data_IF_101051955002
#
_entry.id   IF_101051955002
#
_cell.length_a   1.000
_cell.length_b   1.000
_cell.length_c   1.000
_cell.angle_alpha   90.00
_cell.angle_beta   90.00
_cell.angle_gamma   90.00
#
_symmetry.space_group_name_H-M   'P 1'
#
loop_
_entity.id
_entity.type
_entity.pdbx_description
1 polymer ?
#
# COMPACT_ATOMS: atom_id res chain seq x y z
N UNK A 1 47.96 -22.99 -26.09
CA UNK A 1 48.11 -23.34 -24.77
C UNK A 1 46.76 -22.23 -24.09
N UNK A 2 45.21 -22.95 -24.55
CA UNK A 2 44.33 -22.21 -23.59
C UNK A 2 44.79 -22.02 -21.99
N UNK A 3 44.98 -21.01 -20.97
CA UNK A 3 45.18 -20.82 -19.79
C UNK A 3 43.89 -20.79 -19.34
N UNK A 4 43.06 -21.45 -18.29
CA UNK A 4 42.03 -21.41 -17.68
C UNK A 4 42.33 -20.70 -16.50
N UNK A 5 41.77 -19.37 -16.07
CA UNK A 5 42.00 -18.47 -15.16
C UNK A 5 41.22 -19.49 -14.40
N UNK A 6 41.60 -19.91 -12.53
CA UNK A 6 40.56 -20.48 -11.52
C UNK A 6 40.10 -19.13 -11.04
N UNK A 7 38.54 -19.62 -11.14
CA UNK A 7 37.63 -18.58 -10.40
C UNK A 7 37.47 -18.97 -9.16
N UNK A 8 37.60 -18.82 -8.07
CA UNK A 8 37.64 -20.02 -6.69
C UNK A 8 36.33 -19.80 -6.19
N UNK A 9 35.81 -18.50 -5.95
CA UNK A 9 34.28 -17.82 -5.79
C UNK A 9 33.32 -17.09 -6.49
N UNK A 10 32.31 -17.07 -6.40
CA UNK A 10 30.96 -16.07 -7.11
C UNK A 10 30.50 -14.84 -5.98
N UNK A 11 30.80 -15.49 -4.76
CA UNK A 11 30.29 -14.57 -3.44
C UNK A 11 30.21 -13.14 -3.97
N UNK A 12 30.90 -12.85 -4.46
CA UNK A 12 31.03 -11.50 -5.11
C UNK A 12 30.18 -10.79 -5.85
N UNK A 13 29.23 -11.58 -6.57
CA UNK A 13 27.94 -11.27 -7.22
C UNK A 13 28.11 -9.96 -8.65
N UNK A 14 27.28 -9.27 -8.89
CA UNK A 14 27.32 -8.93 -9.96
C UNK A 14 28.19 -7.62 -9.88
N UNK A 15 29.33 -7.20 -10.40
CA UNK A 15 30.07 -6.13 -10.24
C UNK A 15 30.00 -5.05 -11.30
N UNK A 16 29.86 -3.75 -10.64
CA UNK A 16 29.34 -2.22 -11.41
C UNK A 16 30.40 -2.28 -12.71
N UNK A 17 29.53 -1.92 -13.77
CA UNK A 17 30.50 -1.78 -14.93
C UNK A 17 31.75 -0.82 -15.17
N UNK A 18 32.08 0.06 -14.12
CA UNK A 18 33.01 0.86 -14.20
C UNK A 18 34.37 0.01 -13.61
N UNK A 19 34.00 -1.29 -12.81
CA UNK A 19 35.14 -2.27 -12.33
C UNK A 19 35.34 -3.27 -13.20
N UNK A 20 34.94 -3.54 -14.76
CA UNK A 20 34.86 -4.32 -15.27
C UNK A 20 36.52 -4.50 -15.88
N UNK A 21 37.37 -3.51 -15.61
CA UNK A 21 39.17 -3.56 -16.10
C UNK A 21 39.65 -3.64 -14.78
N UNK A 22 39.44 -3.13 -13.71
CA UNK A 22 40.31 -3.64 -12.37
C UNK A 22 40.28 -4.83 -11.27
N UNK A 23 40.78 -5.51 -12.47
CA UNK A 23 41.42 -6.81 -12.16
C UNK A 23 42.14 -6.90 -10.97
N UNK A 24 42.97 -6.12 -10.74
CA UNK A 24 44.20 -5.40 -9.19
C UNK A 24 42.83 -5.60 -8.04
N UNK A 25 41.67 -5.59 -8.31
CA UNK A 25 40.95 -5.89 -7.35
C UNK A 25 40.77 -6.86 -6.74
N UNK A 26 41.00 -7.58 -5.69
CA UNK A 26 40.22 -8.57 -4.61
C UNK A 26 39.02 -9.66 -5.10
N UNK A 27 37.74 -8.32 -5.40
CA UNK A 27 36.45 -8.56 -5.03
C UNK A 27 36.00 -8.68 -6.66
N UNK A 28 37.01 -8.20 -7.88
CA UNK A 28 37.55 -8.57 -8.97
C UNK A 28 36.91 -10.46 -9.41
N UNK A 29 38.22 -10.93 -8.60
CA UNK A 29 38.26 -12.56 -8.55
C UNK A 29 37.42 -13.02 -7.96
N UNK A 30 36.06 -12.81 -7.20
CA UNK A 30 35.58 -13.37 -6.78
C UNK A 30 34.22 -13.14 -7.48
N UNK A 31 33.84 -12.53 -8.32
CA UNK A 31 32.93 -11.47 -8.54
C UNK A 31 32.71 -12.14 -10.44
N UNK A 32 30.82 -11.90 -10.91
CA UNK A 32 31.14 -11.90 -12.37
C UNK A 32 30.41 -10.48 -12.82
N UNK A 33 30.89 -10.70 -14.21
CA UNK A 33 30.43 -9.40 -15.16
C UNK A 33 28.90 -9.42 -15.27
N UNK A 34 27.92 -10.38 -15.09
CA UNK A 34 26.92 -10.31 -15.32
C UNK A 34 26.22 -11.46 -14.27
N UNK A 35 25.30 -11.21 -13.33
CA UNK A 35 24.57 -12.55 -12.93
C UNK A 35 23.62 -12.13 -13.09
N UNK A 36 22.71 -13.26 -13.86
CA UNK A 36 21.05 -13.32 -13.96
C UNK A 36 20.66 -14.43 -13.52
N UNK A 37 19.78 -14.21 -13.33
CA UNK A 37 18.59 -15.26 -12.36
C UNK A 37 19.18 -15.79 -11.69
N UNK A 38 20.43 -15.37 -11.03
CA UNK A 38 21.34 -16.88 -9.82
C UNK A 38 21.05 -15.66 -8.49
N UNK A 39 20.99 -16.56 -7.61
CA UNK A 39 21.25 -16.17 -6.17
C UNK A 39 22.79 -16.71 -5.45
N UNK A 40 23.45 -15.81 -5.43
CA UNK A 40 24.93 -16.04 -4.93
C UNK A 40 24.59 -16.38 -3.49
N UNK A 41 25.76 -17.61 -3.19
CA UNK A 41 25.99 -18.07 -1.99
C UNK A 41 26.77 -18.03 -1.39
N UNK A 42 26.78 -17.59 -0.06
CA UNK A 42 27.76 -17.15 0.77
C UNK A 42 28.99 -18.58 0.65
N UNK A 43 28.95 -19.22 0.57
CA UNK A 43 30.34 -20.36 0.32
C UNK A 43 30.90 -20.52 -1.12
N UNK A 44 30.47 -19.56 -1.87
CA UNK A 44 31.13 -18.79 -2.86
C UNK A 44 30.57 -19.87 -4.58
N UNK A 45 29.37 -20.26 -4.11
CA UNK A 45 28.73 -21.19 -5.34
C UNK A 45 27.89 -20.23 -5.95
N UNK A 46 26.67 -20.48 -6.64
CA UNK A 46 25.37 -19.95 -7.70
C UNK A 46 24.75 -20.54 -7.73
N UNK A 47 23.72 -20.72 -7.48
CA UNK A 47 22.34 -21.37 -7.66
C UNK A 47 21.34 -20.81 -8.57
N UNK A 48 20.19 -21.53 -9.19
CA UNK A 48 19.35 -20.48 -10.22
C UNK A 48 18.53 -20.23 -9.25
N UNK A 49 18.26 -19.31 -8.96
CA UNK A 49 16.81 -18.48 -8.64
C UNK A 49 15.77 -19.39 -8.80
N UNK A 50 14.94 -19.56 -7.66
CA UNK A 50 13.75 -20.62 -7.94
C UNK A 50 12.55 -19.96 -9.02
N UNK A 51 12.19 -20.48 -9.55
CA UNK A 51 11.15 -20.28 -11.03
C UNK A 51 9.63 -19.72 -10.31
N UNK A 52 9.30 -19.46 -10.72
CA UNK A 52 7.96 -18.86 -10.58
C UNK A 52 7.03 -20.21 -10.86
N UNK A 53 5.42 -20.10 -9.65
CA UNK A 53 5.03 -21.03 -9.85
C UNK A 53 3.60 -20.39 -10.39
N UNK A 54 2.85 -20.95 -11.20
CA UNK A 54 1.34 -20.42 -11.47
C UNK A 54 0.43 -20.81 -10.66
N UNK A 55 -0.20 -19.73 -10.13
CA UNK A 55 -1.01 -19.86 -8.77
C UNK A 55 -2.40 -19.93 -9.12
N UNK A 56 -2.62 -19.16 -10.39
CA UNK A 56 -3.81 -18.90 -10.86
C UNK A 56 -3.78 -17.63 -11.30
N UNK A 57 -5.28 -16.98 -12.55
CA UNK A 57 -5.41 -15.69 -12.96
C UNK A 57 -5.83 -14.80 -12.05
N UNK A 58 -5.72 -13.46 -12.51
CA UNK A 58 -6.44 -12.61 -11.62
C UNK A 58 -8.29 -12.76 -12.65
N UNK A 59 -8.78 -12.05 -11.54
CA UNK A 59 -10.39 -11.76 -12.02
C UNK A 59 -10.59 -11.58 -13.54
N UNK A 60 -10.18 -10.63 -13.76
CA UNK A 60 -10.17 -10.01 -15.47
C UNK A 60 -8.70 -10.12 -15.80
N UNK A 61 -8.74 -10.80 -16.71
CA UNK A 61 -7.32 -11.17 -17.76
C UNK A 61 -7.04 -9.59 -18.56
N UNK A 62 -7.79 -9.04 -18.68
CA UNK A 62 -7.79 -7.83 -19.72
C UNK A 62 -7.79 -6.59 -18.86
N UNK A 63 -7.64 -6.49 -17.59
CA UNK A 63 -7.35 -5.57 -16.84
C UNK A 63 -5.95 -5.75 -16.24
N UNK A 64 -5.60 -4.50 -15.66
CA UNK A 64 -4.68 -4.05 -14.84
C UNK A 64 -5.46 -4.39 -13.46
N UNK A 65 -4.30 -5.45 -12.50
CA UNK A 65 -4.35 -5.84 -11.20
C UNK A 65 -2.94 -5.91 -10.21
N UNK A 66 -3.41 -4.94 -9.13
CA UNK A 66 -2.17 -5.02 -8.25
C UNK A 66 -2.14 -5.69 -7.17
N UNK A 67 -1.39 -6.47 -6.80
CA UNK A 67 -1.02 -7.44 -5.58
C UNK A 67 -0.26 -6.61 -4.63
N UNK A 68 -0.13 -7.06 -3.17
CA UNK A 68 -0.37 -6.01 -2.09
C UNK A 68 -0.28 -6.99 -1.28
N UNK A 69 0.79 -7.07 -0.49
CA UNK A 69 1.22 -7.74 1.03
C UNK A 69 0.84 -7.56 1.99
N UNK A 70 -0.17 -8.51 2.76
CA UNK A 70 -0.93 -8.00 3.56
C UNK A 70 -0.30 -9.11 4.89
N UNK A 71 -0.23 -8.41 6.13
CA UNK A 71 0.79 -9.72 6.84
C UNK A 71 0.06 -9.49 7.98
N UNK A 72 -0.57 -10.58 8.28
CA UNK A 72 -1.37 -10.75 9.64
C UNK A 72 -0.67 -11.33 10.62
N UNK A 73 0.59 -12.22 10.94
CA UNK A 73 1.61 -12.48 11.68
C UNK A 73 2.20 -13.30 10.82
N UNK A 74 3.90 -13.71 11.50
CA UNK A 74 4.92 -14.82 11.00
C UNK A 74 4.02 -15.75 9.96
N UNK A 75 2.87 -16.40 10.94
CA UNK A 75 2.34 -17.47 10.02
C UNK A 75 1.36 -17.45 8.97
N UNK A 76 0.61 -16.23 9.06
CA UNK A 76 -0.48 -16.29 8.55
C UNK A 76 -0.44 -14.55 7.54
N UNK A 77 -0.37 -15.03 6.16
CA UNK A 77 0.30 -13.81 5.40
C UNK A 77 -0.75 -14.06 3.92
N UNK A 78 -0.90 -13.19 3.80
CA UNK A 78 -1.54 -12.89 2.31
C UNK A 78 -1.28 -12.11 1.67
N UNK A 79 -2.11 -12.06 0.24
CA UNK A 79 -1.89 -11.27 -1.00
C UNK A 79 -3.01 -10.66 -1.63
N UNK A 80 -3.34 -9.60 -1.47
CA UNK A 80 -4.71 -8.82 -1.70
C UNK A 80 -4.21 -8.58 -3.30
N UNK A 81 -4.94 -8.89 -4.02
CA UNK A 81 -5.35 -8.87 -5.37
C UNK A 81 -6.22 -7.45 -5.50
N UNK A 82 -6.13 -6.13 -5.92
CA UNK A 82 -6.90 -5.38 -6.35
C UNK A 82 -6.70 -5.20 -7.25
N UNK A 83 -7.99 -5.08 -8.17
CA UNK A 83 -8.88 -5.09 -9.61
C UNK A 83 -9.73 -3.80 -9.50
N UNK A 84 -9.84 -4.34 -10.97
CA UNK A 84 -11.11 -2.97 -11.09
C UNK A 84 -12.45 -3.20 -10.60
N UNK A 85 -12.78 -2.05 -8.83
CA UNK A 85 -14.06 -2.09 -8.23
C UNK A 85 -14.33 -3.34 -7.09
N UNK A 86 -13.01 -4.01 -7.08
CA UNK A 86 -12.91 -5.57 -6.21
C UNK A 86 -11.65 -5.54 -5.75
N UNK A 87 -11.50 -6.68 -4.59
CA UNK A 87 -10.13 -7.24 -3.95
C UNK A 87 -10.43 -8.27 -3.66
N UNK A 88 -9.56 -9.30 -3.93
CA UNK A 88 -9.27 -10.69 -3.67
C UNK A 88 -8.41 -11.04 -2.82
N UNK A 89 -8.33 -12.23 -2.18
CA UNK A 89 -7.66 -12.69 -1.24
C UNK A 89 -7.02 -14.20 -1.56
N UNK A 90 -5.53 -14.23 -1.37
CA UNK A 90 -4.72 -14.90 -2.15
C UNK A 90 -3.71 -15.39 -0.67
N UNK A 91 -3.92 -17.10 -0.09
CA UNK A 91 -3.31 -17.65 0.99
C UNK A 91 -2.63 -18.48 0.59
N UNK A 92 -1.13 -19.28 0.87
CA UNK A 92 -0.85 -20.35 1.26
C UNK A 92 -0.72 -20.78 -0.26
N UNK A 93 -0.81 -19.60 -1.54
CA UNK A 93 -0.50 -20.43 -2.87
C UNK A 93 -2.00 -20.31 -3.37
N UNK A 94 -3.18 -20.54 -3.17
CA UNK A 94 -4.18 -20.17 -3.37
C UNK A 94 -5.29 -19.41 -3.09
N UNK A 95 -6.60 -19.36 -4.16
CA UNK A 95 -7.20 -18.08 -3.55
C UNK A 95 -7.99 -18.61 -2.45
N UNK A 96 -8.71 -17.45 -1.59
CA UNK A 96 -9.31 -17.88 -0.38
C UNK A 96 -10.50 -18.01 -0.87
N UNK A 97 -11.04 -18.83 -0.24
CA UNK A 97 -12.96 -19.07 -0.59
C UNK A 97 -13.70 -19.67 0.71
N UNK A 98 -14.74 -18.81 0.52
CA UNK A 98 -15.64 -19.15 1.46
C UNK A 98 -16.91 -20.08 0.88
N UNK A 99 -17.67 -20.95 1.36
CA UNK A 99 -18.73 -21.94 0.74
C UNK A 99 -18.43 -22.33 -1.01
N UNK A 100 -16.77 -22.20 -1.09
CA UNK A 100 -16.61 -22.40 -2.58
C UNK A 100 -16.38 -21.55 -3.45
N UNK A 101 -16.87 -20.13 -3.09
CA UNK A 101 -16.74 -18.64 -3.64
C UNK A 101 -15.44 -18.60 -3.42
N UNK A 102 -14.79 -17.80 -4.53
CA UNK A 102 -13.28 -16.70 -4.22
C UNK A 102 -13.64 -15.78 -2.85
N UNK A 103 -13.13 -15.68 -2.03
CA UNK A 103 -13.47 -14.41 -0.89
C UNK A 103 -13.42 -12.85 -2.00
N UNK A 104 -14.32 -11.81 -2.34
CA UNK A 104 -14.04 -10.81 -2.63
C UNK A 104 -14.82 -10.01 -2.36
N UNK A 105 -14.16 -8.80 -2.22
CA UNK A 105 -15.04 -7.93 -1.20
C UNK A 105 -15.03 -6.47 -2.61
N UNK A 106 -16.26 -5.36 -2.81
CA UNK A 106 -16.33 -4.43 -3.58
C UNK A 106 -15.03 -3.67 -2.93
N UNK A 107 -14.62 -2.33 -3.82
CA UNK A 107 -14.04 -1.33 -3.59
C UNK A 107 -14.29 -0.32 -4.59
N UNK A 108 -14.13 1.53 -3.96
CA UNK A 108 -14.48 2.60 -5.14
C UNK A 108 -13.43 2.43 -6.22
N UNK A 109 -12.67 1.78 -6.22
CA UNK A 109 -11.61 2.48 -6.79
C UNK A 109 -11.45 1.37 -8.14
N UNK A 110 -11.40 2.05 -9.53
CA UNK A 110 -11.71 1.76 -10.98
C UNK A 110 -10.03 1.14 -11.09
N UNK A 111 -9.77 0.65 -12.37
CA UNK A 111 -8.53 0.12 -12.85
C UNK A 111 -7.96 1.43 -12.58
N UNK A 112 -8.09 2.64 -13.37
CA UNK A 112 -7.06 3.85 -13.68
C UNK A 112 -6.48 4.87 -12.29
N UNK A 113 -6.65 3.88 -10.92
CA UNK A 113 -6.29 4.71 -10.12
C UNK A 113 -5.01 3.21 -9.28
N UNK A 114 -5.47 2.13 -9.84
CA UNK A 114 -5.04 0.47 -8.22
C UNK A 114 -3.05 0.84 -8.82
N UNK A 115 -2.69 1.59 -8.98
CA UNK A 115 -1.34 1.43 -10.06
C UNK A 115 -0.79 2.66 -8.94
N UNK A 116 -1.44 3.94 -8.30
CA UNK A 116 -1.57 5.11 -7.45
C UNK A 116 -1.80 4.56 -6.14
N UNK A 117 -2.80 4.05 -5.78
CA UNK A 117 -2.39 3.37 -4.29
C UNK A 117 -1.53 3.49 -3.84
N UNK A 118 -1.99 4.25 -2.50
CA UNK A 118 -0.87 3.90 -1.12
C UNK A 118 -2.04 3.41 -0.12
N UNK A 119 -0.81 2.76 0.36
CA UNK A 119 -1.11 1.74 1.69
C UNK A 119 -0.09 2.11 2.57
N UNK A 120 -0.64 1.77 4.35
CA UNK A 120 0.08 1.19 5.59
C UNK A 120 -0.68 0.51 6.05
N UNK A 121 0.12 -0.60 6.58
CA UNK A 121 -0.12 -2.18 7.41
C UNK A 121 -0.21 -1.36 8.84
N UNK A 122 -1.00 -1.98 10.10
CA UNK A 122 -1.38 -2.20 11.23
C UNK A 122 -1.98 -3.36 11.84
N UNK A 123 -1.00 -4.27 11.71
CA UNK A 123 -1.87 -5.64 12.31
C UNK A 123 -3.33 -6.23 11.17
N UNK A 124 -4.39 -6.06 11.88
CA UNK A 124 -5.33 -6.62 11.30
C UNK A 124 -5.89 -5.67 10.33
N UNK A 125 -5.84 -4.08 10.19
CA UNK A 125 -6.19 -3.02 9.49
C UNK A 125 -5.39 -2.69 8.36
N UNK A 126 -5.39 -2.35 7.36
CA UNK A 126 -4.23 -1.92 5.81
C UNK A 126 -5.44 -0.71 5.91
N UNK A 127 -4.84 0.69 6.20
CA UNK A 127 -5.38 2.00 5.06
C UNK A 127 -4.60 2.13 4.05
N UNK A 128 -5.64 2.66 3.17
CA UNK A 128 -5.52 2.87 1.97
C UNK A 128 -5.80 4.10 1.20
N UNK A 129 -5.19 5.26 0.38
CA UNK A 129 -5.13 6.29 0.67
C UNK A 129 -5.17 6.99 -0.95
N UNK A 130 -5.81 7.52 -1.97
CA UNK A 130 -5.47 8.19 -2.86
C UNK A 130 -5.82 9.49 -2.71
N UNK A 131 -5.85 10.52 -3.83
CA UNK A 131 -6.03 12.15 -3.69
C UNK A 131 -7.00 12.19 -4.00
N UNK A 132 -8.12 11.85 -5.08
CA UNK A 132 -9.36 11.70 -5.58
C UNK A 132 -10.38 10.72 -4.29
N UNK A 133 -9.86 9.36 -3.77
CA UNK A 133 -10.80 9.18 -2.95
C UNK A 133 -10.88 9.07 -1.95
N UNK A 134 -11.65 9.08 -1.03
CA UNK A 134 -11.36 9.18 0.30
C UNK A 134 -10.79 7.88 0.80
N UNK A 135 -9.78 7.95 2.09
CA UNK A 135 -9.00 6.86 3.11
C UNK A 135 -10.35 5.84 3.26
N UNK A 136 -9.37 4.73 2.79
CA UNK A 136 -10.76 3.48 3.27
C UNK A 136 -9.59 2.54 4.05
N UNK A 137 -10.30 1.58 4.78
CA UNK A 137 -9.60 0.64 5.82
C UNK A 137 -9.89 -0.50 5.08
N UNK A 138 -9.19 -1.76 4.79
CA UNK A 138 -9.24 -3.00 4.59
C UNK A 138 -8.83 -3.84 5.91
N UNK A 139 -9.85 -4.34 6.48
CA UNK A 139 -9.80 -5.32 8.11
C UNK A 139 -10.27 -6.69 7.83
N UNK A 140 -8.98 -6.93 8.57
CA UNK A 140 -9.53 -8.48 8.35
C UNK A 140 -9.89 -9.37 9.54
N UNK A 141 -11.26 -10.15 9.72
CA UNK A 141 -11.96 -10.26 10.94
C UNK A 141 -11.70 -12.20 10.51
N UNK A 142 -11.50 -12.53 9.90
CA UNK A 142 -11.28 -13.44 9.85
C UNK A 142 -10.28 -14.21 8.53
N UNK A 143 -10.41 -15.76 8.39
CA UNK A 143 -8.77 -15.88 7.43
C UNK A 143 -9.96 -15.65 5.85
N UNK A 144 -11.78 -16.03 6.29
CA UNK A 144 -12.22 -15.74 4.84
C UNK A 144 -13.56 -14.40 4.79
N UNK A 145 -12.79 -13.99 6.11
CA UNK A 145 -13.97 -12.67 6.62
C UNK A 145 -12.79 -11.14 6.33
N UNK A 146 -13.22 -10.60 4.96
CA UNK A 146 -12.57 -8.95 5.11
C UNK A 146 -13.71 -8.04 4.71
N UNK A 147 -13.67 -7.07 4.77
CA UNK A 147 -14.61 -5.69 4.81
C UNK A 147 -13.59 -4.43 4.84
N UNK A 148 -14.25 -3.49 3.74
CA UNK A 148 -13.73 -2.36 3.72
C UNK A 148 -14.84 -1.38 4.67
N UNK A 149 -13.96 -0.58 5.60
CA UNK A 149 -14.74 0.55 6.29
C UNK A 149 -13.90 2.00 5.87
N UNK A 150 -14.71 3.01 5.79
CA UNK A 150 -14.43 3.95 5.76
C UNK A 150 -13.14 4.33 7.14
N UNK A 151 -12.43 5.61 6.78
CA UNK A 151 -11.47 5.89 8.34
C UNK A 151 -12.04 6.66 8.98
N UNK A 152 -12.34 6.65 10.19
CA UNK A 152 -12.66 7.82 11.02
C UNK A 152 -11.65 8.58 11.37
N UNK A 153 -11.63 9.16 11.10
CA UNK A 153 -10.68 10.47 12.10
C UNK A 153 -10.88 11.27 13.58
N UNK A 154 -10.47 11.02 14.05
CA UNK A 154 -10.96 11.83 15.65
C UNK A 154 -9.74 13.24 15.21
N UNK A 155 -11.18 14.24 15.66
CA UNK A 155 -10.50 15.44 15.47
C UNK A 155 -9.85 16.14 14.68
N UNK A 156 -10.18 15.29 13.16
CA UNK A 156 -9.15 16.18 12.10
C UNK A 156 -8.31 15.44 11.48
N UNK A 157 -7.77 15.50 9.80
CA UNK A 157 -6.84 17.25 9.52
C UNK A 157 -8.24 17.85 9.40
N UNK A 158 -7.99 19.17 9.60
CA UNK A 158 -8.84 20.60 9.36
C UNK A 158 -8.19 21.60 7.89
N UNK A 159 -8.86 21.84 7.35
CA UNK A 159 -8.84 23.05 6.80
C UNK A 159 -7.77 23.97 7.36
N UNK A 160 -6.92 24.79 6.85
CA UNK A 160 -6.62 26.03 7.34
C UNK A 160 -7.98 27.28 7.89
N UNK A 161 -6.98 27.41 9.38
CA UNK A 161 -8.15 27.95 10.23
C UNK A 161 -8.78 29.37 9.53
N UNK A 162 -9.82 30.10 9.64
CA UNK A 162 -10.61 31.36 9.38
C UNK A 162 -9.96 32.33 9.79
N UNK A 163 -8.99 33.11 9.00
CA UNK A 163 -8.40 34.59 9.40
C UNK A 163 -9.27 35.90 9.37
N UNK A 164 -10.62 35.57 8.54
CA UNK A 164 -11.35 36.47 8.39
C UNK A 164 -12.49 37.39 9.90
N UNK A 165 -11.80 37.72 10.53
CA UNK A 165 -12.89 38.44 11.32
C UNK A 165 -14.18 38.60 11.28
N UNK A 166 -14.73 38.81 10.29
CA UNK A 166 -16.12 39.19 9.81
C UNK A 166 -16.30 37.88 9.55
N UNK A 167 -15.94 37.13 9.24
CA UNK A 167 -16.93 35.64 9.12
C UNK A 167 -16.99 35.07 10.02
N UNK A 168 -18.05 34.83 11.01
CA UNK A 168 -18.68 34.13 12.03
C UNK A 168 -19.19 32.99 12.04
N UNK A 169 -19.04 32.22 12.63
CA UNK A 169 -20.44 30.75 12.89
C UNK A 169 -20.99 30.52 13.74
N UNK A 170 -22.28 30.33 14.28
CA UNK A 170 -22.64 30.47 15.71
C UNK A 170 -23.37 28.66 15.48
N UNK A 171 -23.15 27.85 17.02
CA UNK A 171 -23.45 26.42 17.00
C UNK A 171 -25.43 26.93 17.91
N UNK A 172 -26.10 26.18 17.65
CA UNK A 172 -26.93 26.26 18.69
C UNK A 172 -27.33 25.30 19.71
N UNK A 173 -26.22 24.72 19.93
CA UNK A 173 -26.06 23.69 21.29
C UNK A 173 -24.58 23.25 20.92
N UNK A 174 -24.26 23.05 22.02
CA UNK A 174 -23.09 22.08 22.02
C UNK A 174 -23.16 20.46 22.05
N UNK A 175 -23.88 19.66 22.55
CA UNK A 175 -24.36 18.60 22.45
C UNK A 175 -26.00 17.98 21.22
N UNK A 176 -26.20 17.20 20.87
CA UNK A 176 -27.27 16.94 20.16
C UNK A 176 -27.07 17.16 18.91
N UNK A 177 -28.91 17.75 18.21
CA UNK A 177 -29.03 18.08 16.73
C UNK A 177 -28.21 19.72 16.83
N UNK A 178 -27.41 19.73 16.22
CA UNK A 178 -26.80 21.29 16.54
C UNK A 178 -27.02 22.06 15.11
N UNK A 179 -27.44 23.20 14.81
CA UNK A 179 -27.29 23.60 13.78
C UNK A 179 -26.52 24.68 13.45
N UNK A 180 -25.39 25.23 12.57
CA UNK A 180 -24.47 25.92 12.23
C UNK A 180 -25.06 27.31 11.54
N UNK A 181 -24.96 28.29 12.50
CA UNK A 181 -25.13 29.48 11.39
C UNK A 181 -23.61 30.13 11.08
N UNK A 182 -23.87 30.31 9.42
CA UNK A 182 -22.18 31.14 9.35
C UNK A 182 -22.88 33.34 8.69
N UNK A 183 -21.85 33.61 8.77
CA UNK A 183 -22.31 35.10 8.79
C UNK A 183 -22.22 35.51 6.84
N UNK A 184 -21.62 34.36 6.14
CA UNK A 184 -21.36 33.95 4.98
C UNK A 184 -21.41 32.54 4.21
N UNK A 185 -21.87 32.64 3.37
CA UNK A 185 -22.16 30.96 2.44
C UNK A 185 -20.55 30.22 2.25
N UNK A 186 -20.53 29.95 3.22
CA UNK A 186 -19.45 28.80 3.86
C UNK A 186 -19.60 27.53 3.42
N UNK A 187 -20.60 26.95 3.42
CA UNK A 187 -21.17 25.87 3.61
C UNK A 187 -21.21 25.49 2.06
N UNK A 188 -20.66 24.06 1.69
CA UNK A 188 -20.86 23.65 0.40
C UNK A 188 -20.97 22.27 0.24
N UNK A 189 -21.47 21.70 -0.63
CA UNK A 189 -22.24 19.88 -0.78
C UNK A 189 -20.99 19.21 -0.11
N UNK A 190 -19.62 19.44 -0.50
CA UNK A 190 -18.79 18.57 0.44
C UNK A 190 -18.45 18.40 1.30
N UNK A 191 -19.34 19.38 2.33
CA UNK A 191 -19.16 19.64 3.92
C UNK A 191 -20.03 18.72 4.14
N UNK A 192 -21.15 17.74 3.61
CA UNK A 192 -22.02 16.81 4.21
C UNK A 192 -20.86 15.91 5.03
N UNK A 193 -21.16 15.32 6.02
CA UNK A 193 -20.98 14.35 6.82
C UNK A 193 -18.90 14.41 7.24
N UNK A 194 -18.79 16.12 7.39
CA UNK A 194 -17.33 16.22 7.68
C UNK A 194 -17.35 16.86 8.83
N UNK A 195 -15.95 16.70 9.57
CA UNK A 195 -15.96 17.85 10.89
C UNK A 195 -15.60 19.02 10.75
N UNK A 196 -16.27 20.21 11.44
CA UNK A 196 -16.31 21.28 11.71
C UNK A 196 -15.53 21.50 12.71
N UNK A 197 -14.67 22.58 12.54
CA UNK A 197 -13.59 23.19 13.67
C UNK A 197 -14.06 24.49 14.17
N UNK A 198 -14.32 24.34 15.26
CA UNK A 198 -14.77 25.86 15.79
C UNK A 198 -13.90 26.19 17.15
N UNK A 199 -13.76 27.43 17.32
CA UNK A 199 -13.05 28.44 17.97
C UNK A 199 -13.99 29.83 18.60
N UNK A 200 -13.64 29.98 20.22
CA UNK A 200 -14.32 31.16 20.50
C UNK A 200 -13.36 32.29 19.76
N UNK A 201 -13.69 33.39 19.55
CA UNK A 201 -13.18 34.73 19.27
C UNK A 201 -12.29 34.85 20.10
N UNK A 202 -10.95 35.31 20.29
CA UNK A 202 -10.04 35.81 21.27
C UNK A 202 -10.91 36.84 21.48
N UNK A 203 -11.45 36.84 23.08
CA UNK A 203 -11.23 38.40 23.22
C UNK A 203 -10.35 38.52 24.48
N UNK A 204 -9.83 39.23 23.71
CA UNK A 204 -8.04 40.06 25.02
C UNK A 204 -9.09 40.81 25.92
N UNK A 205 -8.65 40.38 26.90
CA UNK A 205 -9.16 41.01 28.25
C UNK A 205 -8.39 42.43 28.64
#
# INVERSE_FOLDING_TARGET
MAYSLVQPSLAGGEISPSLYGRIDLEKYQTSLRRCRNFIVRQSGGIENRPGFRFLGSAKYADRYCRLIPFQFSVSQTYALELGDHYFRVWSSGALVTDGGSPVEVATPWPVSVISELKFTQSADVMTVCHNDYPPLEIRRYGEADWRTAAVTTTSGPFQDLNTADSVTVYASGRTGSVTLTASSPIFKSQHVGKLFYMEQKAVDC
#
